data_IF_563084577167
#
_entry.id   IF_563084577167
#
_cell.length_a   1.000
_cell.length_b   1.000
_cell.length_c   1.000
_cell.angle_alpha   90.00
_cell.angle_beta   90.00
_cell.angle_gamma   90.00
#
_symmetry.space_group_name_H-M   'P 1'
#
loop_
_entity.id
_entity.type
_entity.pdbx_description
1 polymer ?
#
# COMPACT_ATOMS: atom_id res chain seq x y z
N UNK A 1 7.63 -8.79 11.46
CA UNK A 1 7.97 -7.81 10.73
C UNK A 1 9.03 -6.82 10.11
N UNK A 2 9.50 -7.03 9.26
CA UNK A 2 10.62 -6.49 8.42
C UNK A 2 10.34 -4.57 8.50
N UNK A 3 9.44 -4.29 8.34
CA UNK A 3 9.02 -2.83 8.23
C UNK A 3 9.40 -2.18 9.43
N UNK A 4 10.14 -1.16 9.68
CA UNK A 4 10.21 -0.57 10.55
C UNK A 4 9.77 0.96 10.84
N UNK A 5 9.41 1.58 9.89
CA UNK A 5 8.51 2.29 9.48
C UNK A 5 7.79 2.94 8.30
N UNK A 6 6.76 3.88 8.14
CA UNK A 6 6.48 4.37 6.82
C UNK A 6 6.03 5.64 7.05
N UNK A 7 5.93 6.39 6.26
CA UNK A 7 5.31 7.63 6.21
C UNK A 7 4.21 7.94 4.71
N UNK A 8 3.32 8.80 5.30
CA UNK A 8 2.14 8.83 3.89
C UNK A 8 2.42 10.33 3.40
N UNK A 9 2.94 10.48 2.36
CA UNK A 9 3.27 11.96 1.59
C UNK A 9 1.74 12.33 0.93
N UNK A 10 1.57 11.95 0.24
CA UNK A 10 0.34 12.57 -0.16
C UNK A 10 -0.65 11.36 -0.62
N UNK A 11 -2.43 12.02 -0.48
CA UNK A 11 -3.42 11.30 -0.17
C UNK A 11 -4.45 11.76 -1.41
N UNK A 12 -4.80 10.91 -2.18
CA UNK A 12 -6.03 11.36 -2.91
C UNK A 12 -6.61 10.89 -3.77
N UNK A 13 -8.35 11.11 -3.32
CA UNK A 13 -9.03 10.17 -4.05
C UNK A 13 -10.11 11.09 -4.57
N UNK A 14 -10.70 10.42 -5.70
CA UNK A 14 -11.79 11.73 -6.45
C UNK A 14 -12.69 10.72 -6.45
N UNK A 15 -14.18 10.69 -6.45
CA UNK A 15 -15.19 10.69 -6.95
C UNK A 15 -15.20 11.00 -8.80
N UNK A 16 -15.57 10.37 -9.37
CA UNK A 16 -15.50 10.26 -11.19
C UNK A 16 -17.02 10.33 -11.42
N UNK A 17 -18.30 9.59 -10.47
CA UNK A 17 -19.39 9.80 -10.85
C UNK A 17 -20.22 9.61 -9.72
N UNK A 18 -21.25 10.69 -9.36
CA UNK A 18 -22.62 9.91 -8.48
C UNK A 18 -23.50 9.12 -8.74
N UNK A 19 -23.52 9.00 -10.16
CA UNK A 19 -24.74 7.65 -10.67
C UNK A 19 -23.91 6.44 -10.83
N UNK A 20 -23.95 5.75 -9.48
CA UNK A 20 -23.35 4.23 -9.69
C UNK A 20 -24.78 3.26 -9.84
N UNK A 21 -24.05 2.59 -11.36
CA UNK A 21 -24.93 2.04 -11.90
C UNK A 21 -25.10 0.69 -10.66
N UNK A 22 -26.51 0.16 -10.79
CA UNK A 22 -26.60 -0.95 -10.19
C UNK A 22 -26.33 -2.30 -10.64
N UNK A 23 -25.07 -2.87 -10.12
CA UNK A 23 -24.51 -3.98 -10.59
C UNK A 23 -23.12 -4.50 -9.39
N UNK A 24 -22.42 -5.73 -9.91
CA UNK A 24 -21.18 -5.59 -9.02
C UNK A 24 -20.32 -4.42 -9.44
N UNK A 25 -19.77 -3.76 -8.00
CA UNK A 25 -18.73 -2.48 -8.54
C UNK A 25 -17.05 -3.76 -7.99
N UNK A 26 -16.65 -3.92 -8.76
CA UNK A 26 -15.19 -4.17 -8.43
C UNK A 26 -14.19 -3.04 -7.66
N UNK A 27 -13.63 -3.37 -6.71
CA UNK A 27 -12.63 -2.47 -6.26
C UNK A 27 -11.12 -2.90 -6.53
N UNK A 28 -10.80 -2.47 -7.10
CA UNK A 28 -9.32 -2.76 -7.50
C UNK A 28 -8.29 -2.39 -6.76
N UNK A 29 -7.20 -2.97 -6.08
CA UNK A 29 -5.85 -2.46 -5.23
C UNK A 29 -4.84 -2.91 -5.91
N UNK A 30 -4.01 -1.94 -6.81
CA UNK A 30 -2.64 -1.85 -7.11
C UNK A 30 -1.70 -1.44 -6.42
N UNK A 31 -0.95 -1.84 -5.67
CA UNK A 31 0.47 -1.22 -5.12
C UNK A 31 1.64 -1.13 -6.12
N UNK A 32 2.14 -0.43 -6.29
CA UNK A 32 3.44 -0.28 -6.87
C UNK A 32 4.53 0.39 -6.31
N UNK A 33 5.73 -0.04 -6.09
CA UNK A 33 6.71 0.24 -5.86
C UNK A 33 7.59 1.57 -7.21
N UNK A 34 7.84 2.32 -6.68
CA UNK A 34 8.20 3.81 -7.87
C UNK A 34 9.42 3.48 -7.62
N UNK A 35 10.12 3.03 -6.09
CA UNK A 35 11.67 3.76 -6.27
C UNK A 35 12.22 2.85 -4.65
N UNK A 36 13.54 2.18 -4.98
CA UNK A 36 14.33 1.87 -3.44
C UNK A 36 15.53 2.81 -3.73
N UNK A 37 15.61 3.19 -2.31
CA UNK A 37 17.22 4.01 -2.15
C UNK A 37 17.36 3.34 -0.65
N UNK A 38 18.62 3.96 -0.41
CA UNK A 38 19.29 3.78 1.04
C UNK A 38 18.61 4.70 1.42
N UNK A 39 18.24 3.57 3.15
CA UNK A 39 17.53 4.58 4.10
C UNK A 39 18.25 4.04 5.22
N UNK A 40 18.63 5.84 6.41
CA UNK A 40 19.35 5.34 7.08
C UNK A 40 18.39 5.95 8.42
N UNK A 41 18.53 4.97 9.77
CA UNK A 41 17.32 5.91 10.86
C UNK A 41 18.89 5.61 11.82
N UNK A 42 18.56 6.68 12.78
CA UNK A 42 19.38 6.97 14.09
C UNK A 42 18.39 6.13 15.42
N UNK A 43 19.10 5.01 15.90
CA UNK A 43 18.75 4.34 16.79
C UNK A 43 19.47 4.57 18.08
N UNK A 44 19.06 4.44 19.45
CA UNK A 44 20.15 4.37 20.46
C UNK A 44 21.06 3.94 20.48
N UNK A 45 21.23 2.67 20.14
CA UNK A 45 22.42 1.75 19.45
C UNK A 45 23.38 2.58 18.43
N UNK A 46 22.86 3.66 17.33
CA UNK A 46 24.00 4.21 16.33
C UNK A 46 23.02 3.99 15.14
N UNK A 47 23.75 3.84 14.28
CA UNK A 47 23.18 3.98 12.26
C UNK A 47 22.87 2.81 11.97
N UNK A 48 21.50 2.56 11.65
CA UNK A 48 21.25 1.40 10.84
C UNK A 48 21.12 1.98 9.72
N UNK A 49 21.17 0.97 8.66
CA UNK A 49 20.83 0.96 7.40
C UNK A 49 19.28 0.06 6.95
N UNK A 50 18.86 0.17 5.91
CA UNK A 50 17.88 0.01 5.39
C UNK A 50 17.60 0.28 4.52
N UNK A 51 16.59 -0.35 3.31
CA UNK A 51 15.64 0.05 2.16
C UNK A 51 14.45 1.44 2.46
N UNK A 52 14.68 2.23 1.99
CA UNK A 52 13.68 3.02 1.62
C UNK A 52 12.99 2.80 0.55
N UNK A 53 12.06 2.22 0.57
CA UNK A 53 10.58 2.07 -0.76
C UNK A 53 9.60 3.64 -0.83
N UNK A 54 9.73 3.92 -2.08
CA UNK A 54 8.81 4.70 -2.48
C UNK A 54 7.63 3.96 -2.49
N UNK A 55 6.22 4.14 -2.52
CA UNK A 55 5.00 3.78 -3.22
C UNK A 55 3.91 4.60 -3.68
N UNK A 56 3.75 3.90 -4.23
CA UNK A 56 2.19 4.21 -4.86
C UNK A 56 1.01 2.95 -4.58
N UNK A 57 0.28 3.20 -3.60
CA UNK A 57 -0.86 2.34 -3.75
C UNK A 57 -2.72 3.21 -4.21
N UNK A 58 -2.51 2.33 -5.34
CA UNK A 58 -3.52 2.96 -6.35
C UNK A 58 -5.20 2.14 -5.96
N UNK A 59 -6.04 2.56 -5.81
CA UNK A 59 -7.09 2.01 -6.02
C UNK A 59 -8.06 2.79 -7.10
N UNK A 60 -8.83 1.61 -7.43
CA UNK A 60 -9.92 1.89 -8.69
C UNK A 60 -11.11 1.19 -8.37
N UNK A 61 -12.63 2.04 -8.51
CA UNK A 61 -13.76 1.40 -8.46
C UNK A 61 -14.47 1.76 -9.67
N UNK A 62 -14.44 0.25 -9.86
CA UNK A 62 -14.75 0.14 -11.42
C UNK A 62 -16.63 -0.15 -11.40
N UNK A 63 -16.97 0.51 -12.92
CA UNK A 63 -16.41 1.02 -13.96
C UNK A 63 -16.39 2.68 -13.80
N UNK A 64 -15.19 2.96 -13.43
CA UNK A 64 -15.19 4.86 -13.14
C UNK A 64 -15.74 5.27 -12.31
N UNK A 65 -16.21 4.85 -11.05
CA UNK A 65 -16.80 5.22 -10.54
C UNK A 65 -16.12 6.49 -9.03
N UNK A 66 -14.69 5.89 -8.99
CA UNK A 66 -14.13 6.65 -8.53
C UNK A 66 -12.05 6.60 -8.61
N UNK A 67 -11.44 6.81 -7.68
CA UNK A 67 -10.06 6.66 -7.83
C UNK A 67 -9.60 6.83 -6.72
N UNK A 68 -8.22 6.56 -6.52
CA UNK A 68 -7.77 6.98 -5.19
C UNK A 68 -6.03 6.82 -5.44
N UNK A 69 -5.19 7.11 -5.22
CA UNK A 69 -3.79 7.05 -4.94
C UNK A 69 -3.16 7.50 -3.27
N UNK A 70 -2.58 6.65 -2.67
CA UNK A 70 -1.65 6.43 -1.53
C UNK A 70 -0.44 6.78 -1.79
N UNK A 71 0.54 8.26 -1.56
CA UNK A 71 1.80 7.82 -1.57
C UNK A 71 2.44 7.88 -0.92
N UNK A 72 3.65 7.73 -0.20
CA UNK A 72 4.34 7.79 0.55
C UNK A 72 5.87 6.69 0.61
N UNK A 73 6.64 6.36 2.03
CA UNK A 73 7.55 6.02 1.69
C UNK A 73 7.45 4.88 2.95
N UNK A 74 8.57 3.56 2.59
CA UNK A 74 8.70 2.81 4.19
C UNK A 74 9.90 2.55 4.02
N UNK A 75 10.35 2.81 5.21
CA UNK A 75 11.63 2.11 5.29
C UNK A 75 11.76 0.25 5.97
N UNK A 76 11.79 -0.31 4.64
CA UNK A 76 12.32 -1.76 5.04
C UNK A 76 13.62 -2.48 5.22
N UNK A 77 13.33 -3.25 5.83
CA UNK A 77 15.00 -3.98 6.70
C UNK A 77 14.72 -5.45 6.60
N UNK A 78 15.53 -6.02 5.82
CA UNK A 78 15.68 -7.36 4.65
C UNK A 78 16.10 -8.31 6.18
N UNK A 79 15.55 -9.48 6.53
CA UNK A 79 15.86 -10.49 7.41
C UNK A 79 17.38 -10.74 7.47
N UNK A 80 17.71 -10.63 6.53
CA UNK A 80 19.55 -10.80 6.22
C UNK A 80 20.16 -9.65 6.32
N UNK A 81 20.32 -8.90 6.79
CA UNK A 81 21.20 -6.79 6.85
C UNK A 81 21.86 -7.19 5.48
N UNK A 82 22.75 -8.31 5.29
CA UNK A 82 23.79 -7.81 4.39
C UNK A 82 23.27 -7.87 2.80
N UNK A 83 21.62 -8.59 2.31
CA UNK A 83 21.44 -8.17 1.68
C UNK A 83 20.92 -6.91 0.92
N UNK A 84 20.99 -5.79 1.44
CA UNK A 84 20.48 -4.07 1.44
C UNK A 84 21.43 -3.83 0.17
N UNK A 85 22.39 -3.98 -0.01
CA UNK A 85 23.27 -3.87 -1.36
C UNK A 85 22.79 -4.08 -2.08
N UNK A 86 22.85 -5.93 -2.29
CA UNK A 86 22.81 -6.64 -3.14
C UNK A 86 20.81 -6.02 -4.04
N UNK A 87 19.56 -5.87 -2.75
CA UNK A 87 18.43 -5.42 -3.51
C UNK A 87 18.84 -3.97 -4.35
N UNK A 88 19.44 -3.07 -4.01
CA UNK A 88 19.48 -1.89 -4.23
C UNK A 88 20.23 -1.53 -5.59
N UNK A 89 21.12 -2.70 -5.66
CA UNK A 89 22.20 -2.91 -7.18
C UNK A 89 21.32 -3.22 -8.08
N UNK A 90 20.42 -4.69 -7.72
CA UNK A 90 19.77 -5.23 -8.61
C UNK A 90 18.66 -3.94 -8.89
N UNK A 91 18.24 -3.17 -8.27
CA UNK A 91 17.26 -2.74 -8.87
C UNK A 91 17.75 -1.55 -9.41
N UNK A 92 18.90 -1.16 -8.89
CA UNK A 92 19.57 0.05 -9.78
C UNK A 92 19.96 -0.36 -11.54
N UNK A 93 20.21 -1.65 -11.18
CA UNK A 93 21.04 -1.73 -12.35
C UNK A 93 19.82 -2.50 -13.46
N UNK A 94 18.78 -3.04 -12.95
CA UNK A 94 18.12 -4.08 -13.90
C UNK A 94 17.02 -3.85 -13.61
N UNK A 95 16.26 -2.55 -12.90
CA UNK A 95 14.76 -2.45 -12.46
C UNK A 95 14.22 -3.78 -11.60
N UNK A 96 15.15 -4.59 -11.23
CA UNK A 96 14.46 -5.99 -10.56
C UNK A 96 14.21 -5.87 -9.26
N UNK A 97 13.21 -5.95 -9.24
CA UNK A 97 12.30 -6.47 -7.51
C UNK A 97 12.80 -7.46 -7.27
N UNK A 98 13.15 -7.45 -5.61
CA UNK A 98 13.13 -8.81 -4.67
C UNK A 98 11.76 -8.93 -5.01
N UNK A 99 11.52 -10.29 -4.89
CA UNK A 99 9.87 -10.88 -4.45
C UNK A 99 9.88 -11.01 -3.07
N UNK A 100 10.54 -10.85 -2.29
CA UNK A 100 10.74 -10.95 -0.85
C UNK A 100 10.31 -9.81 0.04
N UNK A 101 10.68 -9.08 -0.47
CA UNK A 101 10.70 -7.49 -0.59
C UNK A 101 8.78 -6.91 -0.68
N UNK A 102 9.33 -7.25 -2.08
CA UNK A 102 7.55 -6.54 -2.76
C UNK A 102 6.82 -7.98 -1.96
N UNK A 103 6.70 -9.09 -1.65
CA UNK A 103 5.57 -9.86 -1.43
C UNK A 103 5.06 -9.15 0.56
N UNK A 104 6.21 -8.48 1.23
CA UNK A 104 6.18 -8.14 2.31
C UNK A 104 5.84 -6.62 2.54
N UNK A 105 6.46 -5.80 1.68
CA UNK A 105 6.35 -4.49 1.44
C UNK A 105 4.85 -4.00 0.80
N UNK A 106 4.23 -5.18 0.08
CA UNK A 106 2.71 -5.21 -0.21
C UNK A 106 1.68 -5.51 0.87
N UNK A 107 1.90 -6.41 1.58
CA UNK A 107 1.35 -7.20 2.38
C UNK A 107 0.94 -6.06 4.23
N UNK A 108 2.22 -5.35 4.05
CA UNK A 108 2.04 -4.26 5.33
C UNK A 108 1.53 -3.19 4.67
N UNK A 109 1.18 -2.65 3.94
CA UNK A 109 0.63 -1.47 2.65
C UNK A 109 -0.61 -2.01 3.32
N UNK A 110 -0.90 -3.24 2.75
CA UNK A 110 -2.54 -3.43 2.49
C UNK A 110 -3.03 -3.74 4.11
N UNK A 111 -1.98 -4.00 5.16
CA UNK A 111 -2.68 -4.05 6.17
C UNK A 111 -3.00 -2.53 6.93
N UNK A 112 -2.01 -1.64 6.54
CA UNK A 112 -1.80 -0.45 7.18
C UNK A 112 -3.04 0.24 6.66
N UNK A 113 -3.11 0.80 5.58
CA UNK A 113 -3.97 1.72 4.54
C UNK A 113 -5.12 1.28 4.40
N UNK A 114 -5.71 0.08 4.15
CA UNK A 114 -6.74 -0.74 4.83
C UNK A 114 -7.80 0.53 5.31
N UNK A 115 -7.09 0.46 6.77
CA UNK A 115 -8.17 0.94 7.70
C UNK A 115 -8.76 2.12 7.75
N UNK A 116 -7.60 3.47 6.90
CA UNK A 116 -7.57 4.59 6.41
C UNK A 116 -8.58 4.34 5.27
N UNK A 117 -8.59 3.83 4.37
CA UNK A 117 -9.52 3.83 3.14
C UNK A 117 -10.68 3.49 3.25
N UNK A 118 -11.39 3.08 4.68
CA UNK A 118 -12.39 2.41 5.01
C UNK A 118 -12.96 3.47 5.51
N UNK A 119 -12.37 4.44 6.20
CA UNK A 119 -12.76 5.90 6.62
C UNK A 119 -13.15 6.81 5.41
N UNK A 120 -12.22 6.77 4.31
CA UNK A 120 -12.45 7.90 3.30
C UNK A 120 -13.44 7.11 2.53
N UNK A 121 -13.31 6.12 2.24
CA UNK A 121 -14.77 5.58 1.58
C UNK A 121 -15.87 5.91 1.95
N UNK A 122 -16.64 5.84 3.50
CA UNK A 122 -17.44 6.22 3.77
C UNK A 122 -17.82 7.32 3.55
N UNK A 123 -17.52 8.21 3.83
CA UNK A 123 -17.17 9.44 3.88
C UNK A 123 -17.51 10.04 2.72
N UNK A 124 -17.14 9.73 1.44
CA UNK A 124 -17.43 10.08 -0.11
C UNK A 124 -18.80 9.04 -0.25
N UNK A 125 -19.40 8.21 0.56
CA UNK A 125 -20.21 7.40 0.06
C UNK A 125 -19.93 6.11 -0.90
N UNK A 126 -18.81 5.48 -0.62
CA UNK A 126 -18.48 4.64 -1.89
C UNK A 126 -18.43 3.53 -1.39
N UNK A 127 -18.51 2.25 -2.01
CA UNK A 127 -18.25 0.85 -1.90
C UNK A 127 -17.42 0.80 -0.62
N UNK A 128 -17.17 0.25 0.24
CA UNK A 128 -15.74 -0.32 0.74
C UNK A 128 -14.67 -1.29 0.08
N UNK A 129 -13.58 -0.94 -0.03
CA UNK A 129 -12.89 -2.12 -0.67
C UNK A 129 -12.51 -3.49 0.05
N UNK A 130 -13.19 -3.66 1.18
CA UNK A 130 -13.50 -4.96 1.87
C UNK A 130 -14.39 -5.21 2.26
N UNK A 131 -14.89 -6.55 2.30
CA UNK A 131 -16.20 -7.00 2.73
C UNK A 131 -16.67 -6.97 3.96
N UNK A 132 -17.56 -5.93 4.32
CA UNK A 132 -18.05 -5.97 5.46
C UNK A 132 -18.99 -7.33 6.24
N UNK A 133 -19.01 -7.94 7.29
CA UNK A 133 -19.55 -9.00 7.51
C UNK A 133 -21.40 -7.94 7.90
N UNK A 134 -22.10 -8.69 7.48
CA UNK A 134 -23.42 -8.60 7.39
C UNK A 134 -23.97 -9.82 8.43
N UNK A 135 -24.78 -9.05 9.69
CA UNK A 135 -25.64 -10.24 9.91
C UNK A 135 -27.10 -10.52 8.93
N UNK A 136 -27.17 -11.72 8.70
CA UNK A 136 -28.34 -12.29 8.47
C UNK A 136 -29.32 -13.15 9.19
N UNK A 137 -30.60 -12.89 8.98
CA UNK A 137 -31.76 -13.29 9.53
C UNK A 137 -32.14 -15.09 9.01
N UNK A 138 -31.23 -15.63 9.90
CA UNK A 138 -31.96 -17.07 9.58
C UNK A 138 -33.45 -17.46 9.74
N UNK A 139 -33.85 -17.30 8.55
CA UNK A 139 -35.72 -17.73 8.73
C UNK A 139 -35.31 -19.46 9.28
N UNK A 140 -36.51 -19.56 9.93
CA UNK A 140 -36.19 -21.11 10.41
C UNK A 140 -37.83 -21.73 9.80
#
# INVERSE_FOLDING_TARGET
MPVLGYNITKVEMEKLTSNIPPGQIEVKLSPKIEELRLGEIRTPTGKMNGIEVLFDYQIEYNPQIARASVKGSILYMPPQKDRVDDILTAWEDEKKLDSVLLVEVVNFLSMELTPMLIVIAKEMRLPYHVPIPRAELRTQ
#
